data_IF_165082800544
#
_entry.id   IF_165082800544
#
_cell.length_a   1.000
_cell.length_b   1.000
_cell.length_c   1.000
_cell.angle_alpha   90.00
_cell.angle_beta   90.00
_cell.angle_gamma   90.00
#
_symmetry.space_group_name_H-M   'P 1'
#
loop_
_entity.id
_entity.type
_entity.pdbx_description
1 polymer ?
#
# COMPACT_ATOMS: atom_id res chain seq x y z
N UNK A 1 -15.97 -24.88 24.62
CA UNK A 1 -15.11 -24.49 23.48
C UNK A 1 -14.31 -25.14 22.81
N UNK A 2 -14.92 -25.50 21.56
CA UNK A 2 -14.06 -26.21 20.39
C UNK A 2 -12.91 -25.85 19.63
N UNK A 3 -11.97 -26.54 19.26
CA UNK A 3 -11.09 -26.35 18.93
C UNK A 3 -10.94 -27.32 17.22
N UNK A 4 -10.91 -26.59 16.16
CA UNK A 4 -11.05 -27.47 14.93
C UNK A 4 -9.22 -27.14 14.94
N UNK A 5 -8.70 -28.43 15.21
CA UNK A 5 -7.08 -28.12 14.74
C UNK A 5 -6.63 -28.94 13.49
N UNK A 6 -6.26 -28.40 12.91
CA UNK A 6 -5.03 -30.13 11.76
C UNK A 6 -3.70 -29.99 11.90
N UNK A 7 -3.40 -30.38 12.43
CA UNK A 7 -1.63 -30.82 12.84
C UNK A 7 -0.94 -31.48 12.00
N UNK A 8 -1.60 -31.49 10.77
CA UNK A 8 -0.98 -32.45 9.39
C UNK A 8 -0.84 -31.52 8.37
N UNK A 9 -0.31 -32.29 7.26
CA UNK A 9 0.10 -31.46 5.95
C UNK A 9 -1.63 -31.69 4.92
N UNK A 10 -2.46 -31.72 5.95
CA UNK A 10 -3.75 -31.71 5.25
C UNK A 10 -4.44 -30.24 4.93
N UNK A 11 -5.29 -30.37 4.20
CA UNK A 11 -6.18 -29.32 3.78
C UNK A 11 -7.45 -29.40 5.22
N UNK A 12 -7.83 -28.11 5.92
CA UNK A 12 -8.91 -27.86 6.02
C UNK A 12 -10.54 -27.72 5.65
N UNK A 13 -11.05 -28.46 5.30
CA UNK A 13 -12.58 -28.49 4.12
C UNK A 13 -13.63 -27.63 4.87
N UNK A 14 -14.37 -26.51 5.05
CA UNK A 14 -15.66 -26.35 5.14
C UNK A 14 -16.38 -26.42 4.35
N UNK A 15 -17.42 -27.67 4.49
CA UNK A 15 -18.61 -27.94 3.44
C UNK A 15 -20.00 -27.03 4.26
N UNK A 16 -19.70 -25.63 4.30
CA UNK A 16 -20.97 -25.06 4.88
C UNK A 16 -20.88 -23.82 3.91
N UNK A 17 -21.86 -23.16 3.72
CA UNK A 17 -22.06 -21.73 3.28
C UNK A 17 -21.80 -20.55 4.39
N UNK A 18 -21.33 -20.61 5.27
CA UNK A 18 -21.07 -19.60 6.18
C UNK A 18 -20.16 -20.07 6.94
N UNK A 19 -19.04 -18.99 7.40
CA UNK A 19 -17.83 -18.73 8.55
C UNK A 19 -18.42 -17.43 9.08
N UNK A 20 -18.85 -17.62 10.40
CA UNK A 20 -19.36 -16.41 11.45
C UNK A 20 -18.94 -16.38 12.96
N UNK A 21 -18.16 -15.22 12.99
CA UNK A 21 -18.01 -14.80 14.28
C UNK A 21 -19.42 -14.44 15.75
N UNK A 22 -19.24 -14.73 16.30
CA UNK A 22 -20.25 -14.42 17.62
C UNK A 22 -20.16 -12.63 17.71
N UNK A 23 -21.03 -12.23 18.00
CA UNK A 23 -21.50 -10.65 17.94
C UNK A 23 -20.21 -9.78 18.32
N UNK A 24 -20.01 -8.94 17.85
CA UNK A 24 -18.94 -8.23 17.80
C UNK A 24 -17.58 -8.64 17.88
N UNK A 25 -17.18 -9.80 17.41
CA UNK A 25 -15.89 -10.45 16.84
C UNK A 25 -15.46 -10.26 15.91
N UNK A 26 -14.60 -10.10 15.65
CA UNK A 26 -13.70 -10.73 14.25
C UNK A 26 -13.64 -12.20 13.85
N UNK A 27 -13.54 -12.47 12.41
CA UNK A 27 -12.94 -13.73 12.11
C UNK A 27 -11.95 -13.10 11.14
N UNK A 28 -9.94 -13.68 11.94
CA UNK A 28 -9.22 -13.62 11.81
C UNK A 28 -8.61 -14.68 10.83
N UNK A 29 -7.92 -14.10 9.56
CA UNK A 29 -7.35 -15.04 8.26
C UNK A 29 -6.15 -14.65 8.50
N UNK A 30 -5.23 -15.69 9.31
CA UNK A 30 -3.92 -15.38 9.19
C UNK A 30 -2.67 -16.19 9.42
N UNK A 31 -2.19 -16.00 7.78
CA UNK A 31 -1.22 -17.02 7.07
C UNK A 31 -0.35 -16.90 7.90
N UNK A 32 0.89 -18.02 8.18
CA UNK A 32 2.01 -17.68 8.66
C UNK A 32 2.98 -17.92 7.57
N UNK A 33 4.12 -17.20 8.20
CA UNK A 33 5.11 -17.09 7.18
C UNK A 33 4.83 -16.17 5.92
N UNK A 34 5.11 -16.56 4.59
CA UNK A 34 4.87 -15.89 3.86
C UNK A 34 3.83 -16.48 2.79
N UNK A 35 2.96 -17.02 3.69
CA UNK A 35 1.48 -17.62 2.97
C UNK A 35 0.47 -16.61 2.59
N UNK A 36 -0.49 -16.51 1.58
CA UNK A 36 -1.20 -15.71 1.42
C UNK A 36 -2.84 -16.00 1.75
N UNK A 37 -3.58 -15.25 1.30
CA UNK A 37 -5.60 -16.09 1.76
C UNK A 37 -5.74 -15.96 -0.19
N UNK A 38 -5.75 -17.35 -0.69
CA UNK A 38 -6.04 -17.19 -1.86
C UNK A 38 -7.61 -17.56 -2.24
N UNK A 39 -8.15 -16.21 -2.78
CA UNK A 39 -9.75 -16.31 -3.41
C UNK A 39 -9.88 -16.46 -4.79
N UNK A 40 -10.02 -17.50 -5.07
CA UNK A 40 -10.15 -18.22 -6.00
C UNK A 40 -11.39 -17.63 -7.28
N UNK A 41 -12.34 -16.65 -6.13
CA UNK A 41 -13.26 -15.90 -6.64
C UNK A 41 -13.48 -14.61 -6.67
N UNK A 42 -14.23 -14.19 -6.81
CA UNK A 42 -15.08 -12.66 -6.58
C UNK A 42 -15.27 -12.18 -5.20
N UNK A 43 -13.99 -11.68 -4.95
CA UNK A 43 -14.04 -11.06 -3.57
C UNK A 43 -15.33 -9.74 -3.19
N UNK A 44 -16.32 -10.43 -2.75
CA UNK A 44 -17.52 -9.14 -2.67
C UNK A 44 -17.53 -8.56 -1.18
N UNK A 45 -17.05 -7.07 -1.14
CA UNK A 45 -17.39 -6.23 -0.21
C UNK A 45 -18.91 -5.83 0.23
N UNK A 46 -19.67 -6.06 0.73
CA UNK A 46 -20.81 -5.71 0.77
C UNK A 46 -21.34 -4.30 1.54
N UNK A 47 -19.69 -3.78 2.57
CA UNK A 47 -20.06 -2.41 3.33
C UNK A 47 -18.82 -1.54 2.82
N UNK A 48 -17.66 -2.09 2.05
CA UNK A 48 -16.39 -1.55 1.63
C UNK A 48 -15.36 -2.48 2.83
N UNK A 49 -14.33 -1.97 2.76
CA UNK A 49 -13.17 -2.08 3.31
C UNK A 49 -12.49 -1.53 3.60
N UNK A 50 -11.61 -1.43 4.35
CA UNK A 50 -10.50 -0.80 5.22
C UNK A 50 -8.90 -1.52 5.09
N UNK A 51 -8.17 -0.57 4.36
CA UNK A 51 -6.74 -0.46 4.14
C UNK A 51 -5.88 0.18 5.21
N UNK A 52 -5.52 -0.32 6.07
CA UNK A 52 -4.80 -0.42 6.86
C UNK A 52 -3.70 1.29 6.02
N UNK A 53 -3.05 2.30 7.44
CA UNK A 53 -2.14 3.16 6.90
C UNK A 53 -0.62 3.70 7.70
N UNK A 54 0.38 3.49 6.59
CA UNK A 54 1.77 3.07 7.48
C UNK A 54 1.76 4.85 7.55
N UNK A 55 2.46 5.28 8.30
CA UNK A 55 3.04 6.86 8.43
C UNK A 55 4.83 6.49 8.38
N UNK A 56 5.21 7.40 7.41
CA UNK A 56 6.53 7.14 6.92
C UNK A 56 6.93 8.39 7.81
N UNK A 57 8.67 8.13 8.22
CA UNK A 57 9.21 9.27 8.59
C UNK A 57 9.96 10.37 7.69
N UNK A 58 9.91 11.55 7.59
CA UNK A 58 10.47 12.50 6.74
C UNK A 58 12.27 12.34 6.25
N UNK A 59 12.76 12.13 5.52
CA UNK A 59 13.97 11.78 5.52
C UNK A 59 14.84 11.85 3.56
N UNK A 60 16.16 12.15 3.49
CA UNK A 60 16.07 12.66 2.18
C UNK A 60 16.10 11.07 1.08
N UNK A 61 16.08 9.78 2.12
CA UNK A 61 15.51 8.80 1.36
C UNK A 61 14.50 8.00 2.18
N UNK A 62 13.43 7.48 1.78
CA UNK A 62 12.30 6.40 2.15
C UNK A 62 12.11 5.43 1.39
N UNK A 63 12.70 4.78 2.17
CA UNK A 63 11.99 3.04 1.27
C UNK A 63 10.40 3.07 1.96
N UNK A 64 9.61 2.79 0.98
CA UNK A 64 8.13 2.54 1.09
C UNK A 64 8.00 0.98 0.81
N UNK A 65 8.09 0.17 2.06
CA UNK A 65 7.91 -1.11 2.17
C UNK A 65 6.16 -1.35 2.04
N UNK A 66 6.11 -2.14 0.52
CA UNK A 66 4.73 -2.06 -0.19
C UNK A 66 4.16 -3.58 1.26
N UNK A 67 5.28 -4.37 1.63
CA UNK A 67 4.45 -5.30 2.57
C UNK A 67 3.75 -5.11 3.85
N UNK A 68 4.11 -3.78 4.75
CA UNK A 68 3.53 -3.48 5.42
C UNK A 68 1.98 -2.93 5.29
N UNK A 69 1.84 -2.10 3.84
CA UNK A 69 0.45 -1.65 3.79
C UNK A 69 1.02 -0.93 2.08
N UNK A 70 -0.62 -0.84 1.32
CA UNK A 70 -0.78 -0.81 0.45
C UNK A 70 -1.12 1.17 0.40
N UNK A 71 -1.28 1.67 1.74
CA UNK A 71 -1.39 2.79 1.69
C UNK A 71 -0.65 3.36 2.71
N UNK A 72 0.61 4.35 2.02
CA UNK A 72 1.37 5.44 3.23
C UNK A 72 1.64 6.59 3.26
N UNK A 73 1.68 7.59 4.12
CA UNK A 73 1.30 9.27 4.39
C UNK A 73 2.90 9.61 4.56
N UNK A 74 3.19 10.96 4.44
CA UNK A 74 3.91 11.12 4.66
C UNK A 74 4.26 12.83 4.71
N UNK A 75 4.58 13.79 5.84
CA UNK A 75 4.86 15.11 5.54
C UNK A 75 6.17 15.44 4.87
N UNK A 76 6.62 15.91 4.04
CA UNK A 76 8.18 16.23 4.14
C UNK A 76 8.66 17.68 4.28
N UNK A 77 9.68 17.51 5.27
CA UNK A 77 10.46 18.82 5.35
C UNK A 77 12.02 18.69 5.21
N UNK A 78 12.02 17.63 3.90
CA UNK A 78 13.30 17.70 2.91
C UNK A 78 12.63 17.23 1.65
N UNK A 79 13.80 17.19 1.11
CA UNK A 79 13.75 16.38 -0.52
C UNK A 79 14.04 15.14 -0.47
N UNK A 80 13.27 14.57 -1.17
CA UNK A 80 13.49 13.08 -1.19
C UNK A 80 13.29 11.75 -2.39
N UNK A 81 14.13 10.99 -1.86
CA UNK A 81 13.83 10.32 -2.64
C UNK A 81 13.10 8.99 -2.11
N UNK A 82 11.95 8.85 -2.92
CA UNK A 82 11.09 7.81 -2.50
C UNK A 82 11.43 5.68 -3.07
N UNK A 83 12.08 5.38 -2.11
CA UNK A 83 12.46 3.74 -2.64
C UNK A 83 11.04 2.75 -2.79
N UNK A 84 10.18 2.28 -3.33
CA UNK A 84 9.17 1.59 -3.50
C UNK A 84 10.25 0.17 -3.69
N UNK A 85 9.57 -0.66 -2.14
CA UNK A 85 9.92 -2.30 -1.91
C UNK A 85 8.84 -3.23 -2.22
N UNK A 86 9.12 -4.58 -2.33
CA UNK A 86 8.10 -5.49 -1.85
C UNK A 86 6.86 -5.37 -2.38
N UNK A 87 6.75 -4.41 -3.18
CA UNK A 87 5.10 -4.31 -4.48
C UNK A 87 4.92 -5.74 -5.31
N UNK A 88 4.09 -6.38 -4.81
CA UNK A 88 4.08 -7.76 -5.57
C UNK A 88 3.75 -7.54 -7.31
N UNK A 89 3.89 -8.07 -8.21
CA UNK A 89 3.52 -7.92 -9.87
C UNK A 89 1.62 -8.09 -9.62
N UNK A 90 1.29 -7.30 -10.53
CA UNK A 90 -0.23 -6.53 -10.29
C UNK A 90 -0.77 -5.99 -8.51
N UNK A 91 0.16 -5.56 -7.82
CA UNK A 91 0.23 -5.03 -6.92
C UNK A 91 -0.05 -3.35 -7.16
N UNK A 92 -1.21 -2.39 -6.23
CA UNK A 92 -0.67 -1.23 -6.11
C UNK A 92 -0.25 -0.84 -4.71
N UNK A 93 0.59 0.32 -4.85
CA UNK A 93 0.33 1.61 -3.57
C UNK A 93 -0.09 3.01 -3.74
N UNK A 94 -0.64 3.43 -2.89
CA UNK A 94 -1.20 5.05 -2.56
C UNK A 94 0.01 5.64 -1.41
N UNK A 95 0.66 6.76 -2.18
CA UNK A 95 1.12 7.48 -1.15
C UNK A 95 0.81 9.02 -1.14
N UNK A 96 0.62 9.20 -0.06
CA UNK A 96 0.18 10.46 0.41
C UNK A 96 1.23 11.32 1.08
N UNK A 97 1.25 12.02 -0.05
CA UNK A 97 2.63 12.95 0.40
C UNK A 97 2.01 14.82 0.70
N UNK A 98 2.68 14.81 1.42
CA UNK A 98 2.19 16.86 1.91
C UNK A 98 3.53 17.36 2.74
N UNK A 99 3.50 18.44 1.81
CA UNK A 99 4.14 19.98 2.00
C UNK A 99 4.18 20.42 3.67
N UNK A 100 5.13 20.20 4.32
CA UNK A 100 5.74 21.21 5.46
C UNK A 100 5.24 22.10 5.29
N UNK A 101 5.55 23.10 6.37
CA UNK A 101 4.33 24.44 6.53
C UNK A 101 6.00 25.36 5.78
N UNK A 102 6.88 24.94 5.37
CA UNK A 102 7.40 26.19 4.17
C UNK A 102 7.34 25.30 2.76
N UNK A 103 7.00 24.36 2.44
CA UNK A 103 6.81 23.86 0.81
C UNK A 103 8.08 24.03 0.00
N UNK A 104 7.46 23.38 -1.29
CA UNK A 104 8.82 23.52 -2.30
C UNK A 104 9.61 22.19 -2.13
N UNK A 105 9.39 21.11 -1.16
CA UNK A 105 10.05 19.78 -1.21
C UNK A 105 9.88 19.25 -2.73
N UNK A 106 10.78 18.37 -3.01
CA UNK A 106 10.44 17.84 -4.49
C UNK A 106 10.98 16.17 -4.12
N UNK A 107 10.54 15.46 -4.54
CA UNK A 107 10.46 13.96 -4.78
C UNK A 107 10.52 13.15 -6.28
N UNK A 108 11.74 12.06 -6.20
CA UNK A 108 11.96 11.43 -7.10
C UNK A 108 11.54 10.16 -6.36
N UNK A 109 11.17 9.19 -7.52
CA UNK A 109 10.45 7.82 -7.07
C UNK A 109 11.13 6.84 -7.86
N UNK A 110 11.58 5.87 -7.44
CA UNK A 110 12.37 4.96 -7.99
C UNK A 110 12.37 3.21 -7.08
N UNK A 111 12.71 2.08 -7.41
CA UNK A 111 12.78 0.65 -6.43
C UNK A 111 13.53 0.44 -5.66
N UNK A 112 13.69 -0.07 -4.75
CA UNK A 112 15.26 -0.81 -3.69
C UNK A 112 15.93 -1.31 -5.30
N UNK A 113 15.46 -1.79 -6.45
CA UNK A 113 16.16 -2.38 -7.31
C UNK A 113 17.07 -1.41 -8.56
N UNK A 114 16.96 -0.05 -8.05
CA UNK A 114 17.05 0.88 -8.97
C UNK A 114 16.56 0.91 -10.45
N UNK A 115 15.33 0.60 -10.76
CA UNK A 115 14.15 0.84 -11.41
C UNK A 115 13.10 2.01 -11.28
N UNK A 116 13.59 2.96 -12.34
CA UNK A 116 12.64 4.72 -12.08
C UNK A 116 10.95 3.76 -12.84
N UNK A 117 10.24 4.58 -11.39
CA UNK A 117 8.93 4.89 -12.05
C UNK A 117 8.79 5.50 -12.99
N UNK A 118 8.01 4.70 -13.98
CA UNK A 118 7.71 5.84 -15.39
C UNK A 118 6.11 6.16 -14.43
N UNK A 119 6.09 7.57 -15.36
CA UNK A 119 4.99 8.25 -15.10
C UNK A 119 4.50 8.82 -16.67
N UNK A 120 3.49 9.24 -16.27
CA UNK A 120 2.59 9.89 -18.20
C UNK A 120 3.03 11.13 -17.36
N UNK A 121 3.53 12.00 -18.90
CA UNK A 121 4.14 13.20 -18.94
C UNK A 121 5.60 13.59 -18.60
N UNK A 122 6.36 12.31 -18.10
CA UNK A 122 7.90 12.49 -17.78
C UNK A 122 7.96 12.69 -16.29
N UNK A 123 8.75 13.31 -16.05
CA UNK A 123 9.34 13.29 -14.67
C UNK A 123 8.13 14.36 -13.39
N UNK A 124 7.40 13.80 -12.48
CA UNK A 124 6.46 14.07 -11.58
C UNK A 124 7.36 15.23 -11.04
N UNK A 125 6.41 16.41 -10.79
CA UNK A 125 6.40 17.60 -9.94
C UNK A 125 5.73 17.82 -8.69
N UNK A 126 6.17 17.76 -7.60
CA UNK A 126 4.97 17.36 -6.22
C UNK A 126 4.71 19.66 -6.39
N UNK A 127 3.50 19.56 -5.94
CA UNK A 127 2.66 20.90 -5.73
C UNK A 127 3.44 21.77 -4.39
N UNK A 128 3.89 23.14 -4.51
CA UNK A 128 5.29 23.23 -4.11
C UNK A 128 4.52 24.10 -2.67
N UNK A 129 3.31 24.69 -2.57
CA UNK A 129 3.04 25.60 -1.90
C UNK A 129 2.64 24.94 -0.16
N UNK A 130 2.62 25.33 0.86
CA UNK A 130 3.22 24.84 2.02
C UNK A 130 1.71 23.89 2.43
N UNK A 131 1.67 22.98 3.05
CA UNK A 131 0.67 21.89 3.29
C UNK A 131 -0.22 21.47 2.27
N UNK A 132 -0.03 21.82 1.13
CA UNK A 132 -0.30 20.91 -0.16
C UNK A 132 -0.70 19.64 -0.18
N UNK A 133 -1.42 18.96 -0.44
CA UNK A 133 -1.36 17.27 -0.47
C UNK A 133 -1.30 17.08 -1.57
N UNK A 134 -0.29 16.04 -2.28
CA UNK A 134 -0.10 15.61 -3.57
C UNK A 134 -0.65 14.25 -3.41
N UNK A 135 -1.00 13.09 -4.35
CA UNK A 135 -1.34 12.02 -4.16
C UNK A 135 -0.65 11.26 -5.39
N UNK A 136 0.13 10.35 -5.18
CA UNK A 136 0.66 9.16 -6.28
C UNK A 136 0.57 7.83 -5.90
N UNK A 137 0.15 7.41 -6.77
CA UNK A 137 -0.33 5.91 -7.35
C UNK A 137 0.69 5.00 -7.68
N UNK A 138 0.94 4.29 -7.48
CA UNK A 138 2.26 3.20 -8.51
C UNK A 138 1.81 1.61 -8.57
N UNK A 139 1.65 1.55 -9.84
CA UNK A 139 1.56 0.09 -10.55
C UNK A 139 2.44 -0.47 -10.84
N UNK A 140 2.36 -2.26 -10.09
CA UNK A 140 3.90 -3.02 -10.71
C UNK A 140 3.00 -4.40 -11.68
N UNK A 141 2.98 -3.99 -13.17
CA UNK A 141 2.74 -4.85 -14.38
C UNK A 141 3.62 -6.05 -14.63
N UNK A 142 4.39 -6.05 -13.68
CA UNK A 142 5.48 -7.42 -13.42
C UNK A 142 6.87 -7.20 -14.49
N UNK A 143 6.53 -5.80 -14.98
CA UNK A 143 8.33 -5.18 -16.34
C UNK A 143 8.11 -3.73 -15.67
N UNK A 144 7.35 -3.31 -15.41
CA UNK A 144 7.30 -1.60 -15.42
C UNK A 144 6.49 -1.33 -13.50
N UNK A 145 7.27 -0.16 -12.73
CA UNK A 145 6.09 0.42 -12.30
C UNK A 145 5.95 1.66 -12.88
N UNK A 146 4.21 1.95 -12.77
CA UNK A 146 3.61 2.62 -13.44
C UNK A 146 3.00 3.56 -12.62
N UNK A 147 3.41 5.11 -12.59
CA UNK A 147 3.19 5.82 -11.88
C UNK A 147 2.15 7.36 -12.00
N UNK A 148 0.80 7.28 -11.48
CA UNK A 148 0.17 8.52 -11.56
C UNK A 148 0.20 9.93 -10.46
N UNK A 149 0.49 10.64 -10.75
CA UNK A 149 0.27 12.05 -9.48
C UNK A 149 -1.06 12.46 -9.47
N UNK A 150 -1.71 13.17 -8.66
CA UNK A 150 -2.47 13.94 -8.65
C UNK A 150 -2.44 14.94 -8.09
N UNK A 151 -2.37 15.97 -8.09
CA UNK A 151 -1.53 17.16 -7.35
C UNK A 151 -2.88 18.16 -6.59
N UNK A 152 -2.44 18.92 -5.67
CA UNK A 152 -2.67 20.20 -4.95
C UNK A 152 -4.81 19.89 -4.45
N UNK A 153 -4.30 18.71 -3.71
CA UNK A 153 -5.03 18.58 -2.59
C UNK A 153 -5.92 19.81 -2.15
N UNK A 154 -6.18 20.72 -2.08
CA UNK A 154 -6.11 22.01 -1.20
C UNK A 154 -6.67 21.41 0.28
N UNK A 155 -5.98 22.23 1.39
CA UNK A 155 -6.17 22.13 3.09
C UNK A 155 -7.73 23.07 2.76
#
# INVERSE_FOLDING_TARGET
SGFITNNGNGDLTITGSTISSPSNADITLDPSGTGNIDLNAIARFNVGYKEDINTLTSSSTITVNCALASVHKVTLATNTEFNISNLPTGGSVTLIITQDGSGSRTATFGTDGSTAVKFGGGTPTLSTAASSIDVVTIFNDGTNFLGNLVKAYAA
#
